data_IF_497448523224
#
_entry.id   IF_497448523224
#
_cell.length_a   1.000
_cell.length_b   1.000
_cell.length_c   1.000
_cell.angle_alpha   90.00
_cell.angle_beta   90.00
_cell.angle_gamma   90.00
#
_symmetry.space_group_name_H-M   'P 1'
#
loop_
_entity.id
_entity.type
_entity.pdbx_description
1 polymer ?
#
# COMPACT_ATOMS: atom_id res chain seq x y z
N UNK A 1 12.20 4.14 -52.90
CA UNK A 1 11.04 4.17 -52.53
C UNK A 1 11.46 3.23 -51.16
N UNK A 2 11.98 3.87 -50.33
CA UNK A 2 12.03 3.50 -49.18
C UNK A 2 11.32 3.23 -47.56
N UNK A 3 10.10 2.04 -47.50
CA UNK A 3 9.14 2.38 -46.53
C UNK A 3 9.43 2.92 -45.50
N UNK A 4 8.59 3.68 -45.20
CA UNK A 4 8.90 4.40 -43.83
C UNK A 4 8.40 4.41 -42.93
N UNK A 5 7.85 2.95 -42.65
CA UNK A 5 7.33 2.00 -41.71
C UNK A 5 7.87 1.42 -40.56
N UNK A 6 9.13 1.58 -40.52
CA UNK A 6 9.73 0.71 -39.45
C UNK A 6 10.47 1.66 -38.21
N UNK A 7 9.89 2.63 -38.36
CA UNK A 7 10.33 3.78 -36.41
C UNK A 7 10.22 2.52 -35.53
N UNK A 8 10.85 2.58 -34.70
CA UNK A 8 10.50 1.49 -33.16
C UNK A 8 9.80 2.11 -32.63
N UNK A 9 8.77 1.74 -32.02
CA UNK A 9 7.80 2.26 -30.95
C UNK A 9 8.70 3.07 -30.09
N UNK A 10 7.93 4.40 -29.87
CA UNK A 10 8.29 5.33 -28.98
C UNK A 10 8.60 4.53 -27.51
N UNK A 11 9.19 4.81 -26.67
CA UNK A 11 9.08 3.60 -25.17
C UNK A 11 8.00 4.10 -24.82
N UNK A 12 7.54 3.54 -24.40
CA UNK A 12 6.43 3.21 -23.58
C UNK A 12 6.55 4.76 -22.14
N UNK A 13 6.03 5.76 -22.07
CA UNK A 13 6.35 6.74 -21.17
C UNK A 13 6.26 6.20 -19.76
N UNK A 14 7.41 6.11 -18.57
CA UNK A 14 7.81 5.54 -17.41
C UNK A 14 6.35 5.44 -16.54
N UNK A 15 5.56 4.50 -16.02
CA UNK A 15 4.43 4.56 -15.48
C UNK A 15 3.92 5.86 -14.70
N UNK A 16 4.69 6.74 -13.62
CA UNK A 16 4.79 7.75 -13.30
C UNK A 16 4.34 8.79 -14.04
N UNK A 17 5.53 9.16 -15.12
CA UNK A 17 4.84 10.41 -15.77
C UNK A 17 3.42 9.93 -16.94
N UNK A 18 2.85 8.92 -16.85
CA UNK A 18 1.89 9.08 -17.43
C UNK A 18 0.85 9.27 -16.67
N UNK A 19 0.99 8.70 -14.96
CA UNK A 19 0.02 9.00 -13.92
C UNK A 19 0.41 10.58 -14.04
N UNK A 20 1.10 10.88 -14.00
CA UNK A 20 1.37 12.52 -13.40
C UNK A 20 0.44 13.58 -14.58
N UNK A 21 0.60 13.38 -16.07
CA UNK A 21 -0.39 13.47 -17.13
C UNK A 21 -1.67 13.56 -16.54
N UNK A 22 -1.90 12.38 -16.55
CA UNK A 22 -3.55 12.23 -16.10
C UNK A 22 -3.60 12.74 -14.92
N UNK A 23 -2.91 12.97 -13.56
CA UNK A 23 -3.49 14.17 -12.38
C UNK A 23 -3.66 15.29 -12.56
N UNK A 24 -2.82 15.89 -13.52
CA UNK A 24 -2.99 17.37 -14.18
C UNK A 24 -4.27 16.96 -14.60
N UNK A 25 -4.50 16.52 -15.79
CA UNK A 25 -5.71 16.70 -16.94
C UNK A 25 -6.93 16.62 -15.93
N UNK A 26 -6.74 15.62 -15.02
CA UNK A 26 -7.95 15.90 -13.52
C UNK A 26 -8.08 16.39 -12.89
N UNK A 27 -7.26 17.21 -12.39
CA UNK A 27 -7.17 18.67 -11.65
C UNK A 27 -7.90 20.39 -12.90
N UNK A 28 -7.15 19.93 -13.95
CA UNK A 28 -7.33 20.99 -14.60
C UNK A 28 -9.09 20.47 -15.06
N UNK A 29 -9.63 19.79 -14.78
CA UNK A 29 -10.91 19.86 -14.72
C UNK A 29 -11.42 20.02 -13.71
N UNK A 30 -10.95 20.40 -12.78
CA UNK A 30 -11.47 20.32 -11.17
C UNK A 30 -11.82 21.97 -10.99
N UNK A 31 -12.72 22.70 -10.55
CA UNK A 31 -12.85 23.67 -10.23
C UNK A 31 -12.05 24.35 -8.81
N UNK A 32 -12.18 23.37 -7.90
CA UNK A 32 -12.07 22.99 -6.61
C UNK A 32 -10.51 23.10 -6.52
N UNK A 33 -9.66 22.50 -7.33
CA UNK A 33 -8.41 22.39 -7.76
C UNK A 33 -7.42 23.52 -8.25
N UNK A 34 -6.83 24.06 -7.17
CA UNK A 34 -5.91 25.12 -7.52
C UNK A 34 -4.35 24.60 -7.47
N UNK A 35 -3.41 24.22 -8.98
CA UNK A 35 -2.33 23.64 -9.19
C UNK A 35 -1.02 24.75 -9.26
N UNK A 36 0.02 24.02 -9.60
CA UNK A 36 1.27 24.34 -9.87
C UNK A 36 2.22 24.93 -9.13
N UNK A 37 1.79 23.72 -7.83
CA UNK A 37 3.29 24.49 -6.67
C UNK A 37 4.48 24.03 -6.98
N UNK A 38 5.42 24.89 -7.31
CA UNK A 38 6.72 25.23 -7.56
C UNK A 38 7.13 24.86 -9.00
N UNK A 39 6.03 25.23 -10.01
CA UNK A 39 5.61 24.79 -11.11
C UNK A 39 5.20 23.81 -11.67
N UNK A 40 4.99 22.89 -11.00
CA UNK A 40 4.11 21.59 -11.54
C UNK A 40 2.70 21.50 -11.31
N UNK A 41 2.07 21.12 -12.48
CA UNK A 41 0.92 21.07 -12.49
C UNK A 41 0.29 20.25 -11.90
N UNK A 42 1.14 18.99 -11.57
CA UNK A 42 0.36 17.74 -10.67
C UNK A 42 0.65 18.44 -9.33
N UNK A 43 1.10 19.04 -8.95
CA UNK A 43 1.40 19.46 -7.39
C UNK A 43 -0.02 20.79 -6.99
N UNK A 44 -1.02 20.15 -6.30
CA UNK A 44 -1.49 21.62 -5.80
C UNK A 44 -0.99 22.48 -5.14
N UNK A 45 -1.46 23.83 -4.74
CA UNK A 45 -1.04 24.27 -3.80
C UNK A 45 -1.31 24.47 -2.53
N UNK A 46 -0.27 24.47 -1.28
CA UNK A 46 -0.60 24.62 -0.45
C UNK A 46 -1.89 25.05 0.50
N UNK A 47 -2.46 25.40 -0.09
CA UNK A 47 -3.73 26.21 0.04
C UNK A 47 -4.84 25.02 -0.10
N UNK A 48 -4.58 24.27 -1.52
CA UNK A 48 -5.59 23.55 -1.90
C UNK A 48 -5.47 22.01 -1.98
N UNK A 49 -4.31 21.48 -1.48
CA UNK A 49 -4.18 20.05 -1.08
C UNK A 49 -5.34 19.36 -0.96
N UNK A 50 -6.36 19.65 -0.44
CA UNK A 50 -7.21 18.88 0.17
C UNK A 50 -7.78 18.56 -0.68
N UNK A 51 -7.76 19.33 -2.22
CA UNK A 51 -8.58 18.65 -3.13
C UNK A 51 -8.22 17.84 -4.06
N UNK A 52 -6.95 16.73 -3.52
CA UNK A 52 -6.53 15.58 -3.94
C UNK A 52 -7.79 14.58 -3.45
N UNK A 53 -8.77 14.78 -2.48
CA UNK A 53 -9.34 13.80 -1.79
C UNK A 53 -10.74 14.44 -2.24
N UNK A 54 -11.50 12.53 -2.44
CA UNK A 54 -12.85 12.76 -2.85
C UNK A 54 -14.03 13.82 -1.83
N UNK A 55 -14.46 14.77 -2.80
CA UNK A 55 -15.04 15.53 -2.31
C UNK A 55 -16.46 15.22 -1.37
N UNK A 56 -17.54 14.23 -0.87
CA UNK A 56 -17.98 13.19 0.09
C UNK A 56 -17.31 13.33 1.46
N UNK A 57 -15.57 12.89 1.06
CA UNK A 57 -14.97 12.77 2.43
C UNK A 57 -14.16 13.30 2.71
N UNK A 58 -13.51 14.30 1.81
CA UNK A 58 -12.30 15.31 2.03
C UNK A 58 -12.44 16.23 3.53
N UNK A 59 -13.72 16.49 4.00
CA UNK A 59 -13.64 17.12 5.35
C UNK A 59 -12.93 16.36 6.17
N UNK A 60 -14.23 14.78 5.90
CA UNK A 60 -13.82 13.76 7.32
C UNK A 60 -12.35 13.42 7.55
N UNK A 61 -12.25 13.32 6.35
CA UNK A 61 -10.32 12.75 6.33
C UNK A 61 -9.52 13.63 6.55
N UNK A 62 -9.74 14.84 6.62
CA UNK A 62 -8.55 16.08 7.20
C UNK A 62 -9.35 15.86 8.79
N UNK A 63 -10.10 16.06 8.82
CA UNK A 63 -10.91 16.06 10.52
C UNK A 63 -10.00 14.97 11.15
N UNK A 64 -10.42 13.53 10.56
CA UNK A 64 -9.88 11.97 11.49
C UNK A 64 -8.42 12.47 11.12
N UNK A 65 -7.53 12.95 10.12
CA UNK A 65 -6.02 12.65 10.16
C UNK A 65 -5.56 13.87 11.63
N UNK A 66 -6.37 14.96 11.63
CA UNK A 66 -5.43 16.03 12.08
C UNK A 66 -6.29 15.75 14.24
N UNK A 67 -7.28 14.90 14.06
CA UNK A 67 -7.69 14.11 15.42
C UNK A 67 -6.53 13.41 16.23
N UNK A 68 -6.55 14.30 17.40
CA UNK A 68 -5.57 13.35 18.59
C UNK A 68 -6.52 13.53 19.49
N UNK A 69 -6.09 12.16 20.99
CA UNK A 69 -6.66 12.74 22.36
C UNK A 69 -5.64 11.65 23.09
N UNK A 70 -6.23 11.22 24.17
CA UNK A 70 -5.46 10.15 25.12
C UNK A 70 -5.14 9.17 24.77
N UNK A 71 -6.10 8.50 23.69
CA UNK A 71 -5.63 7.40 23.53
C UNK A 71 -5.67 7.14 21.80
N UNK A 72 -5.70 8.05 21.04
CA UNK A 72 -5.61 8.03 19.47
C UNK A 72 -4.31 9.29 19.18
N UNK A 73 -3.73 8.55 18.37
CA UNK A 73 -2.65 9.78 17.63
C UNK A 73 -3.40 10.10 16.58
N UNK A 74 -2.60 11.59 16.15
CA UNK A 74 -3.04 11.71 14.87
C UNK A 74 -2.19 11.55 13.86
N UNK A 75 -2.55 11.37 12.63
CA UNK A 75 -1.70 11.27 11.19
C UNK A 75 -0.71 11.85 10.79
N UNK A 76 0.08 11.47 10.43
CA UNK A 76 1.31 12.49 9.77
C UNK A 76 0.84 12.46 8.14
N UNK A 77 0.75 13.42 7.28
CA UNK A 77 0.99 13.26 5.95
C UNK A 77 2.64 13.38 5.48
N UNK A 78 2.11 12.44 4.76
CA UNK A 78 3.21 12.64 3.97
C UNK A 78 4.10 14.04 2.79
N UNK A 79 5.21 14.23 3.28
CA UNK A 79 5.97 15.99 2.61
C UNK A 79 5.25 15.52 1.00
N UNK A 80 4.99 14.90 0.34
CA UNK A 80 4.26 14.91 -0.77
C UNK A 80 2.56 14.91 -0.66
N UNK A 81 2.05 14.83 0.10
CA UNK A 81 0.49 15.09 -0.24
C UNK A 81 -0.30 15.71 -0.74
N UNK A 82 0.33 17.37 -1.33
CA UNK A 82 0.01 17.59 -2.07
C UNK A 82 0.18 17.63 -3.67
N UNK A 83 1.30 16.26 -3.89
CA UNK A 83 0.89 15.99 -4.98
C UNK A 83 0.02 14.53 -6.00
N UNK A 84 -0.42 15.36 -6.76
CA UNK A 84 -2.03 14.21 -7.12
C UNK A 84 -1.55 12.99 -7.57
N UNK A 85 -0.25 12.47 -7.83
CA UNK A 85 0.23 11.49 -7.53
C UNK A 85 1.06 10.61 -6.47
N UNK A 86 0.73 11.35 -4.95
CA UNK A 86 0.62 10.72 -3.98
C UNK A 86 0.13 9.68 -3.45
N UNK A 87 1.40 8.34 -3.03
CA UNK A 87 0.58 6.82 -2.62
C UNK A 87 -0.09 7.10 -1.33
N UNK A 88 -0.14 7.12 -0.12
CA UNK A 88 -0.79 7.91 0.71
C UNK A 88 -2.04 8.33 0.41
N UNK A 89 -1.81 9.95 0.13
CA UNK A 89 -3.56 10.10 -0.43
C UNK A 89 -4.67 9.00 -1.77
N UNK A 90 -3.20 8.56 -2.38
CA UNK A 90 -3.92 7.56 -3.36
C UNK A 90 -4.90 6.45 -2.13
N UNK A 91 -3.91 5.64 -1.11
CA UNK A 91 -4.83 4.63 -0.17
C UNK A 91 -6.05 5.18 0.39
N UNK A 92 -5.67 6.27 0.81
CA UNK A 92 -7.02 7.40 1.40
C UNK A 92 -8.36 7.29 0.78
N UNK A 93 -8.05 7.20 -0.42
CA UNK A 93 -9.34 7.99 -1.57
C UNK A 93 -9.96 6.33 -2.03
N UNK A 94 -9.41 4.77 -1.93
CA UNK A 94 -9.85 3.54 -1.88
C UNK A 94 -9.91 3.43 -1.05
N UNK A 95 -9.82 3.43 0.02
CA UNK A 95 -10.23 2.72 1.12
C UNK A 95 -10.94 3.28 2.47
N UNK A 96 -10.49 4.88 2.34
CA UNK A 96 -11.80 5.34 3.36
C UNK A 96 -12.83 5.12 3.28
N UNK A 97 -13.47 5.13 2.34
CA UNK A 97 -15.45 4.94 2.06
C UNK A 97 -15.71 3.33 2.47
N UNK A 98 -14.56 2.72 3.41
CA UNK A 98 -15.40 1.59 3.92
C UNK A 98 -14.84 1.60 5.77
N UNK A 99 -14.44 2.95 5.88
CA UNK A 99 -13.90 3.24 7.03
C UNK A 99 -15.22 2.86 8.51
N UNK A 100 -16.14 3.25 7.83
CA UNK A 100 -17.41 3.12 8.84
C UNK A 100 -18.30 2.83 8.08
N UNK A 101 -17.98 1.29 6.90
CA UNK A 101 -18.94 0.68 6.16
C UNK A 101 -18.58 -0.69 6.47
N UNK A 102 -18.81 -1.37 7.64
CA UNK A 102 -17.91 -2.78 8.00
C UNK A 102 -18.96 -4.14 6.78
N UNK A 103 -19.95 -4.08 6.73
CA UNK A 103 -20.74 -4.98 5.52
C UNK A 103 -20.04 -4.56 3.82
N UNK A 104 -20.26 -3.35 3.84
CA UNK A 104 -19.08 -3.66 2.58
C UNK A 104 -17.61 -3.83 2.14
N UNK A 105 -17.00 -3.58 3.95
CA UNK A 105 -15.17 -3.74 3.82
C UNK A 105 -15.80 -5.36 4.19
N UNK A 106 -16.05 -5.83 4.35
CA UNK A 106 -16.40 -7.52 4.61
C UNK A 106 -16.48 -8.38 3.60
N UNK A 107 -16.85 -7.65 1.99
CA UNK A 107 -17.01 -8.23 0.82
C UNK A 107 -15.81 -7.97 0.54
N UNK A 108 -15.11 -6.92 0.74
CA UNK A 108 -13.84 -6.45 0.43
C UNK A 108 -13.06 -7.32 0.86
N UNK A 109 -12.70 -7.90 1.71
CA UNK A 109 -11.70 -8.84 2.86
C UNK A 109 -12.18 -9.73 2.32
N UNK A 110 -13.15 -10.46 2.12
CA UNK A 110 -13.78 -12.02 1.49
C UNK A 110 -12.89 -11.84 -0.20
N UNK A 111 -13.16 -11.15 -0.91
CA UNK A 111 -12.94 -10.65 -2.05
C UNK A 111 -11.30 -10.64 -2.14
N UNK A 112 -10.39 -9.92 -1.27
CA UNK A 112 -9.25 -9.89 -2.07
C UNK A 112 -8.30 -11.18 -0.70
N UNK A 113 -8.94 -11.57 -0.19
CA UNK A 113 -8.51 -12.86 0.78
C UNK A 113 -9.01 -14.22 -0.27
N UNK A 114 -9.79 -14.47 -0.67
CA UNK A 114 -10.60 -15.31 -1.09
C UNK A 114 -10.98 -16.17 0.19
N UNK A 115 -11.76 -15.63 1.27
CA UNK A 115 -12.12 -16.05 2.11
C UNK A 115 -13.82 -15.84 2.09
N UNK A 116 -14.29 -16.52 3.45
CA UNK A 116 -15.56 -16.56 3.09
C UNK A 116 -16.63 -16.08 4.84
N UNK A 117 -17.13 -14.42 4.81
CA UNK A 117 -18.09 -14.72 5.94
C UNK A 117 -17.09 -13.80 7.22
N UNK A 118 -16.29 -12.63 6.39
CA UNK A 118 -15.23 -11.63 7.14
C UNK A 118 -16.25 -10.87 8.19
N UNK A 119 -16.31 -10.62 9.22
CA UNK A 119 -16.83 -9.58 10.24
C UNK A 119 -15.82 -8.87 10.71
N UNK A 120 -15.71 -7.67 10.26
CA UNK A 120 -15.13 -6.29 10.34
C UNK A 120 -15.11 -6.27 11.61
N UNK A 121 -13.86 -6.04 12.69
CA UNK A 121 -14.33 -4.89 14.05
C UNK A 121 -13.41 -3.72 14.10
N UNK A 122 -14.20 -2.83 15.00
CA UNK A 122 -13.58 -1.25 14.87
C UNK A 122 -11.97 -1.51 15.59
N UNK A 123 -11.04 -0.89 14.92
CA UNK A 123 -9.71 -1.13 14.99
C UNK A 123 -9.12 0.61 15.78
N UNK A 124 -9.94 1.25 15.70
CA UNK A 124 -9.37 2.11 16.34
C UNK A 124 -11.39 3.29 16.70
N UNK A 125 -11.38 4.23 17.41
CA UNK A 125 -12.43 5.50 17.60
C UNK A 125 -11.68 6.63 17.05
N UNK A 126 -12.22 7.32 16.37
CA UNK A 126 -11.22 8.87 15.75
C UNK A 126 -12.61 9.63 15.79
N UNK A 127 -12.37 10.82 17.08
CA UNK A 127 -13.49 11.55 16.74
C UNK A 127 -14.99 11.28 17.32
N UNK A 128 -14.99 10.64 17.69
CA UNK A 128 -16.30 9.92 18.71
C UNK A 128 -16.72 8.75 17.74
N UNK A 129 -15.99 8.45 16.66
CA UNK A 129 -16.70 7.68 15.25
C UNK A 129 -15.75 6.19 15.80
N UNK A 130 -16.22 4.75 15.23
CA UNK A 130 -15.89 4.11 15.14
C UNK A 130 -15.42 4.05 13.50
N UNK A 131 -13.79 3.55 13.60
CA UNK A 131 -13.33 3.33 12.36
C UNK A 131 -12.72 1.07 12.45
N UNK A 132 -13.10 1.31 11.04
CA UNK A 132 -12.71 0.17 10.77
C UNK A 132 -11.79 -0.16 10.10
N UNK A 133 -11.51 0.95 9.78
CA UNK A 133 -10.01 1.04 8.56
C UNK A 133 -9.18 1.89 9.79
N UNK A 134 -7.61 1.31 9.89
CA UNK A 134 -7.00 2.47 10.22
C UNK A 134 -5.54 2.74 9.34
N UNK A 135 -5.36 3.60 8.94
CA UNK A 135 -4.36 4.44 8.05
C UNK A 135 -3.14 4.64 9.14
N UNK A 136 -1.64 4.16 8.39
CA UNK A 136 -0.72 4.45 8.97
C UNK A 136 -0.36 3.30 10.25
N UNK A 137 -0.91 2.79 10.55
CA UNK A 137 -1.00 1.93 11.51
C UNK A 137 0.33 1.05 11.68
N UNK A 138 0.32 1.25 13.35
CA UNK A 138 1.44 0.18 13.71
C UNK A 138 0.63 -0.36 15.05
N UNK A 139 1.13 -1.87 15.22
CA UNK A 139 1.09 -2.54 16.78
C UNK A 139 0.88 -1.71 18.03
N UNK A 140 0.29 -2.02 18.81
CA UNK A 140 0.59 -1.25 20.21
C UNK A 140 2.05 -1.76 21.17
N UNK A 141 1.99 -3.11 20.79
CA UNK A 141 3.41 -4.01 21.20
C UNK A 141 4.49 -3.97 20.16
N UNK A 142 5.59 -3.36 20.21
CA UNK A 142 7.20 -2.80 19.89
C UNK A 142 7.57 -4.25 19.50
N UNK A 143 7.45 -4.80 18.10
CA UNK A 143 7.91 -6.20 17.74
C UNK A 143 8.78 -6.03 16.98
N UNK A 144 9.29 -4.96 16.74
CA UNK A 144 10.50 -5.32 15.74
C UNK A 144 11.98 -3.79 16.33
N UNK A 145 11.51 -3.32 17.98
CA UNK A 145 12.68 -2.66 18.90
C UNK A 145 12.69 -1.61 18.01
N UNK A 146 11.83 -0.79 17.63
CA UNK A 146 11.74 0.12 16.47
C UNK A 146 11.47 1.70 17.73
N UNK A 147 10.62 1.14 18.81
CA UNK A 147 10.30 1.95 19.72
C UNK A 147 11.60 3.08 20.61
N UNK A 148 11.38 4.16 20.69
CA UNK A 148 13.11 4.94 21.18
C UNK A 148 13.03 4.74 22.73
N UNK A 149 13.88 5.57 23.31
CA UNK A 149 14.06 5.07 24.83
C UNK A 149 12.87 5.77 25.63
N UNK A 150 11.89 6.12 24.97
CA UNK A 150 11.16 6.47 25.65
C UNK A 150 9.72 5.52 25.24
N UNK A 151 9.69 4.41 25.13
CA UNK A 151 9.15 3.48 24.56
C UNK A 151 7.92 3.97 23.22
N UNK A 152 7.45 4.78 23.13
CA UNK A 152 6.70 5.66 22.06
C UNK A 152 7.39 5.62 20.57
N UNK A 153 6.35 4.99 19.91
CA UNK A 153 6.27 5.13 18.53
C UNK A 153 5.87 6.19 18.28
N UNK A 154 5.49 6.98 17.37
CA UNK A 154 4.79 8.39 16.36
C UNK A 154 4.45 7.48 15.05
N UNK A 155 2.94 7.80 14.98
CA UNK A 155 1.98 7.44 13.75
C UNK A 155 3.06 8.13 12.12
N UNK A 156 3.13 7.35 11.58
CA UNK A 156 3.64 7.81 10.35
C UNK A 156 5.70 8.32 10.23
N UNK A 157 5.93 8.04 11.83
CA UNK A 157 7.72 8.38 11.28
C UNK A 157 8.04 7.25 12.57
N UNK A 158 9.75 7.22 12.02
CA UNK A 158 10.59 5.81 13.00
C UNK A 158 10.20 4.89 13.41
N UNK A 159 9.12 4.60 12.72
CA UNK A 159 8.32 3.10 12.93
C UNK A 159 7.90 2.49 11.98
N UNK A 160 7.57 1.34 11.70
CA UNK A 160 7.28 0.27 10.80
C UNK A 160 5.55 0.61 10.93
N UNK A 161 5.18 1.33 10.31
CA UNK A 161 3.57 1.35 10.08
C UNK A 161 3.31 0.93 8.65
N UNK A 162 2.27 0.49 8.47
CA UNK A 162 1.40 0.30 7.26
C UNK A 162 0.73 1.24 6.93
N UNK A 163 0.54 1.49 5.51
CA UNK A 163 -0.37 2.49 4.83
C UNK A 163 -1.65 1.98 5.78
N UNK A 164 -2.22 1.15 5.38
CA UNK A 164 -3.48 0.46 6.10
C UNK A 164 -3.65 -0.60 7.30
N UNK A 165 -4.60 -0.59 8.00
CA UNK A 165 -4.75 -1.83 9.04
C UNK A 165 -6.27 -2.26 9.29
N UNK A 166 -7.00 -3.35 8.98
CA UNK A 166 -8.08 -4.10 9.53
C UNK A 166 -7.89 -4.79 10.24
N UNK A 167 -9.14 -5.00 11.49
CA UNK A 167 -9.53 -5.98 12.06
C UNK A 167 -10.13 -6.79 11.96
N UNK A 168 -10.73 -8.35 11.86
CA UNK A 168 -11.76 -8.91 11.39
C UNK A 168 -12.06 -10.35 12.51
N UNK A 169 -13.04 -10.84 11.85
CA UNK A 169 -13.45 -12.18 12.43
C UNK A 169 -13.71 -12.85 11.71
N UNK A 170 -13.19 -14.54 11.65
CA UNK A 170 -13.85 -15.33 10.55
C UNK A 170 -13.79 -16.23 11.76
N UNK A 171 -15.41 -16.62 12.33
CA UNK A 171 -15.96 -17.34 13.64
C UNK A 171 -15.18 -16.96 14.99
N UNK A 172 -14.69 -17.69 15.33
CA UNK A 172 -14.21 -17.13 16.70
C UNK A 172 -12.66 -16.25 16.78
N UNK A 173 -12.48 -16.54 15.35
CA UNK A 173 -10.79 -16.22 15.49
C UNK A 173 -10.84 -14.43 15.13
N UNK A 174 -9.65 -13.90 15.87
CA UNK A 174 -9.62 -12.76 15.13
C UNK A 174 -8.10 -12.70 14.46
N UNK A 175 -8.79 -11.77 13.33
CA UNK A 175 -7.50 -11.59 12.54
C UNK A 175 -7.22 -10.72 12.20
N UNK A 176 -6.05 -10.44 11.66
CA UNK A 176 -5.46 -8.53 11.23
C UNK A 176 -5.10 -8.73 9.21
N UNK A 177 -5.24 -7.79 9.20
CA UNK A 177 -4.85 -7.66 8.00
C UNK A 177 -3.84 -6.24 7.72
N UNK A 178 -3.02 -6.68 7.70
CA UNK A 178 -2.13 -5.18 7.17
C UNK A 178 -1.90 -4.90 5.48
N UNK A 179 -1.95 -3.56 5.66
CA UNK A 179 -1.95 -3.09 3.84
C UNK A 179 -1.03 -2.08 3.44
N UNK A 180 -0.60 -2.71 2.62
CA UNK A 180 0.41 -1.86 1.82
C UNK A 180 -0.07 -1.58 1.18
N UNK A 181 0.03 0.17 0.22
CA UNK A 181 -0.49 -0.08 -0.76
C UNK A 181 0.93 1.10 -1.70
N UNK A 182 1.11 0.86 -2.73
CA UNK A 182 1.92 1.32 -4.28
C UNK A 182 0.95 2.04 -5.08
N UNK A 183 1.63 3.16 -5.57
CA UNK A 183 0.74 3.84 -6.70
C UNK A 183 2.18 3.91 -7.69
N UNK A 184 3.15 5.01 -7.81
CA UNK A 184 3.77 5.75 -8.69
C UNK A 184 5.86 5.19 -8.43
N UNK A 185 5.51 4.51 -7.05
CA UNK A 185 6.92 4.14 -6.78
C UNK A 185 7.87 3.55 -7.49
N UNK A 186 9.21 3.73 -7.72
CA UNK A 186 10.12 3.46 -8.09
C UNK A 186 11.46 3.53 -7.37
N UNK A 187 11.98 2.36 -7.16
CA UNK A 187 13.15 2.38 -6.29
C UNK A 187 14.52 2.05 -7.06
N UNK A 188 15.65 2.79 -6.44
CA UNK A 188 17.14 2.76 -7.06
C UNK A 188 17.46 1.43 -6.95
N UNK A 189 18.08 0.73 -7.64
CA UNK A 189 19.25 -0.24 -7.92
C UNK A 189 20.27 -0.42 -6.50
N UNK A 190 20.32 0.61 -6.38
CA UNK A 190 21.62 1.19 -5.20
C UNK A 190 21.26 1.56 -3.60
N UNK A 191 21.80 1.42 -2.75
CA UNK A 191 21.92 2.32 -1.36
C UNK A 191 22.70 3.52 -1.37
N UNK A 192 21.76 4.53 -0.91
CA UNK A 192 22.96 5.91 -0.68
C UNK A 192 23.14 5.47 0.60
N UNK A 193 24.33 6.60 0.74
CA UNK A 193 25.12 7.07 1.99
C UNK A 193 24.75 6.70 3.00
N UNK A 194 23.43 7.48 3.12
CA UNK A 194 22.73 8.08 4.55
C UNK A 194 21.47 6.66 4.67
N UNK A 195 21.41 5.74 3.78
CA UNK A 195 20.78 4.83 4.27
C UNK A 195 22.01 3.58 4.84
N UNK A 196 23.25 3.64 4.58
CA UNK A 196 24.01 2.63 4.34
C UNK A 196 24.42 3.03 5.78
N UNK A 197 24.41 4.51 6.67
CA UNK A 197 25.20 4.37 7.56
C UNK A 197 24.32 4.17 8.86
N UNK A 198 22.98 3.98 8.15
CA UNK A 198 22.17 2.80 9.32
C UNK A 198 21.95 1.58 9.68
N UNK A 199 22.61 1.33 8.67
CA UNK A 199 23.00 -0.45 9.30
C UNK A 199 23.16 -1.23 10.08
N UNK A 200 24.28 -0.66 10.81
CA UNK A 200 24.57 -0.92 12.44
C UNK A 200 22.93 -1.18 13.47
N UNK A 201 21.91 0.01 13.22
CA UNK A 201 20.57 -0.14 13.33
C UNK A 201 19.62 -0.68 13.49
N UNK A 202 20.01 -1.13 12.21
CA UNK A 202 18.68 -2.48 11.45
C UNK A 202 18.98 -3.80 12.24
N UNK A 203 20.60 -3.91 11.83
CA UNK A 203 21.30 -5.11 12.34
C UNK A 203 21.01 -5.17 13.93
N UNK A 204 21.00 -4.21 14.65
CA UNK A 204 20.73 -4.60 16.20
C UNK A 204 19.24 -5.23 16.35
N UNK A 205 18.37 -4.05 15.58
CA UNK A 205 16.90 -4.55 15.38
C UNK A 205 16.37 -5.79 15.45
N UNK A 206 16.94 -6.15 14.08
CA UNK A 206 16.46 -7.19 13.53
C UNK A 206 17.28 -8.28 13.46
N UNK A 207 18.34 -8.40 13.74
CA UNK A 207 19.19 -9.93 13.23
C UNK A 207 18.62 -11.08 14.15
N UNK A 208 18.01 -10.86 15.29
CA UNK A 208 17.65 -12.24 16.25
C UNK A 208 15.93 -12.56 15.84
N UNK A 209 15.18 -11.75 14.92
CA UNK A 209 14.08 -11.62 14.92
C UNK A 209 13.38 -11.59 13.16
N UNK A 210 14.51 -11.60 12.31
CA UNK A 210 14.08 -11.94 10.75
C UNK A 210 13.91 -13.11 10.28
N UNK A 211 14.64 -13.79 10.84
CA UNK A 211 14.99 -15.65 10.21
C UNK A 211 13.86 -16.95 11.02
N UNK A 212 13.88 -17.60 10.57
CA UNK A 212 13.74 -18.90 11.11
C UNK A 212 13.96 -19.31 12.08
N UNK A 213 14.00 -19.57 13.03
CA UNK A 213 12.66 -19.93 13.77
C UNK A 213 12.54 -18.72 13.83
N UNK A 214 12.91 -17.47 14.24
CA UNK A 214 12.29 -16.24 15.39
C UNK A 214 11.55 -15.72 13.94
N UNK A 215 11.54 -15.60 13.12
CA UNK A 215 11.12 -14.53 11.79
C UNK A 215 10.55 -15.27 10.64
N UNK A 216 9.72 -14.98 9.71
CA UNK A 216 8.99 -14.88 8.72
C UNK A 216 9.81 -15.58 7.41
N UNK A 217 11.21 -15.49 7.53
CA UNK A 217 12.14 -15.80 6.46
C UNK A 217 12.88 -17.27 6.55
N UNK A 218 12.84 -17.85 5.38
CA UNK A 218 13.42 -19.25 5.58
C UNK A 218 14.68 -19.68 6.44
N UNK A 219 14.84 -20.54 6.92
CA UNK A 219 16.20 -21.04 7.23
C UNK A 219 17.23 -21.81 6.55
N UNK A 220 16.54 -22.21 5.58
CA UNK A 220 17.29 -22.99 4.32
C UNK A 220 17.79 -22.13 3.15
N UNK A 221 18.19 -20.97 3.22
CA UNK A 221 17.77 -19.70 2.54
C UNK A 221 19.45 -19.71 2.66
N UNK A 222 20.77 -19.29 1.58
CA UNK A 222 21.98 -18.70 1.82
C UNK A 222 21.56 -17.53 1.72
N UNK A 223 21.40 -16.96 2.68
CA UNK A 223 21.00 -14.93 2.78
C UNK A 223 21.49 -14.33 3.75
N UNK A 224 21.96 -12.93 3.55
CA UNK A 224 22.13 -12.34 4.68
C UNK A 224 20.85 -11.59 4.87
N UNK A 225 20.75 -11.34 6.15
CA UNK A 225 19.69 -10.25 6.84
C UNK A 225 20.17 -8.82 5.98
N UNK A 226 21.08 -8.03 5.90
CA UNK A 226 21.74 -6.85 5.07
C UNK A 226 21.29 -6.64 3.62
N UNK A 227 21.10 -8.09 2.93
CA UNK A 227 20.06 -8.09 1.42
C UNK A 227 19.37 -7.73 0.83
N UNK A 228 18.41 -7.51 2.62
CA UNK A 228 16.94 -6.86 2.70
C UNK A 228 17.07 -5.46 2.69
N UNK A 229 18.29 -5.17 2.91
CA UNK A 229 18.40 -3.71 3.59
C UNK A 229 17.67 -2.65 2.25
N UNK A 230 17.97 -3.39 1.10
CA UNK A 230 17.46 -2.47 -0.10
C UNK A 230 16.06 -2.02 -0.46
N UNK A 231 15.49 -0.76 -1.28
CA UNK A 231 14.13 -0.85 -0.77
C UNK A 231 13.25 -1.88 -2.25
N UNK A 232 12.55 -2.36 -2.41
CA UNK A 232 11.82 -2.53 -1.40
C UNK A 232 11.46 -3.92 -0.51
N UNK A 233 12.60 -4.57 -0.34
CA UNK A 233 12.88 -5.44 0.19
C UNK A 233 12.83 -5.60 1.75
N UNK A 234 13.76 -4.27 2.24
CA UNK A 234 13.34 -3.69 3.46
C UNK A 234 12.15 -3.39 4.30
N UNK A 235 10.84 -2.57 3.55
CA UNK A 235 10.01 -2.34 3.93
C UNK A 235 9.43 -3.57 3.87
N UNK A 236 9.15 -4.66 2.74
CA UNK A 236 8.56 -5.79 3.38
C UNK A 236 9.10 -6.70 4.21
N UNK A 237 10.21 -6.68 4.44
CA UNK A 237 10.46 -7.25 5.93
C UNK A 237 9.72 -7.06 6.59
N UNK A 238 10.35 -5.62 7.15
CA UNK A 238 9.66 -4.75 8.08
C UNK A 238 8.28 -5.49 8.23
N UNK A 239 7.37 -5.24 7.72
CA UNK A 239 6.16 -5.52 7.57
C UNK A 239 5.44 -6.57 7.84
N UNK A 240 6.34 -7.67 6.99
CA UNK A 240 5.96 -9.58 7.14
C UNK A 240 6.34 -9.92 8.07
N UNK A 241 7.61 -9.29 8.89
CA UNK A 241 8.05 -9.85 10.54
C UNK A 241 7.16 -9.02 11.49
N UNK A 242 6.34 -7.83 11.25
CA UNK A 242 5.15 -7.44 11.99
C UNK A 242 4.41 -8.04 12.27
N UNK A 243 3.45 -8.91 11.35
CA UNK A 243 2.49 -9.61 10.69
C UNK A 243 2.98 -11.09 11.33
N UNK A 244 4.32 -11.47 10.95
CA UNK A 244 4.52 -12.61 11.37
C UNK A 244 4.32 -12.64 13.68
N UNK A 245 5.38 -11.93 14.05
CA UNK A 245 5.05 -11.57 15.45
C UNK A 245 3.66 -11.14 15.88
N UNK A 246 3.33 -10.19 15.27
CA UNK A 246 1.80 -10.40 15.73
C UNK A 246 0.81 -11.93 16.01
N UNK A 247 1.10 -12.34 15.11
CA UNK A 247 0.54 -14.13 15.13
C UNK A 247 0.95 -14.86 15.76
N UNK A 248 2.58 -14.52 16.03
CA UNK A 248 2.88 -15.91 16.81
C UNK A 248 2.80 -15.33 18.02
N UNK A 249 3.55 -14.16 19.08
CA UNK A 249 3.27 -13.56 20.02
C UNK A 249 1.98 -14.51 21.08
N UNK A 250 2.15 -15.23 21.83
CA UNK A 250 1.28 -15.57 22.95
C UNK A 250 0.21 -14.84 23.56
N UNK A 251 0.43 -13.93 23.53
CA UNK A 251 -0.17 -12.44 24.19
C UNK A 251 -0.94 -11.60 23.10
N UNK A 252 -0.27 -11.32 21.99
CA UNK A 252 -1.50 -10.97 20.49
C UNK A 252 -2.87 -11.76 20.68
N UNK A 253 -4.21 -10.76 20.65
CA UNK A 253 -5.26 -11.34 20.01
C UNK A 253 -5.29 -12.19 18.92
N UNK A 254 -4.27 -11.81 18.09
CA UNK A 254 -4.51 -12.35 16.26
C UNK A 254 -3.82 -13.83 16.72
N UNK A 255 -5.05 -14.49 15.89
CA UNK A 255 -4.92 -15.76 15.35
C UNK A 255 -4.58 -15.78 14.28
N UNK A 256 -4.32 -14.70 13.05
CA UNK A 256 -4.04 -14.84 11.92
C UNK A 256 -3.09 -13.15 11.26
N UNK A 257 -2.02 -13.26 11.06
CA UNK A 257 -2.14 -11.87 10.15
C UNK A 257 -1.53 -11.83 9.06
N UNK A 258 -1.83 -11.16 8.23
CA UNK A 258 -1.60 -11.13 6.74
C UNK A 258 -1.29 -9.73 6.04
N UNK A 259 -0.18 -9.96 5.62
CA UNK A 259 0.06 -8.23 4.50
C UNK A 259 -0.48 -8.85 3.41
N UNK A 260 -1.20 -7.86 2.87
CA UNK A 260 -1.59 -7.26 1.62
C UNK A 260 -1.19 -6.25 0.99
N UNK A 261 -0.35 -6.75 0.17
CA UNK A 261 0.54 -5.57 -0.70
C UNK A 261 -0.57 -5.18 -2.28
N UNK A 262 -0.77 -3.83 -2.43
CA UNK A 262 -1.54 -3.54 -3.44
C UNK A 262 -0.54 -2.28 -3.98
N UNK A 263 -1.02 -2.65 -5.59
CA UNK A 263 0.04 -2.12 -6.23
C UNK A 263 -0.61 -2.15 -7.79
N UNK A 264 -0.02 -1.06 -8.67
CA UNK A 264 -0.44 -1.17 -10.33
C UNK A 264 0.31 -2.15 -10.61
N UNK A 265 -0.37 -2.87 -11.66
CA UNK A 265 0.41 -3.99 -12.36
C UNK A 265 1.45 -3.19 -13.85
N UNK A 266 0.54 -2.27 -14.03
CA UNK A 266 1.67 -1.47 -14.59
C UNK A 266 2.69 -0.36 -14.62
N UNK A 267 2.93 -0.82 -13.02
CA UNK A 267 4.10 -0.27 -12.67
C UNK A 267 5.12 -0.97 -12.56
N UNK A 268 5.69 -1.14 -13.79
CA UNK A 268 7.10 -2.55 -14.03
C UNK A 268 8.15 -2.33 -13.04
N UNK A 269 8.77 -0.95 -13.01
CA UNK A 269 9.72 -0.56 -12.58
C UNK A 269 9.84 -0.72 -10.66
N UNK A 270 8.64 -1.02 -9.97
CA UNK A 270 8.12 -0.93 -9.04
C UNK A 270 8.35 -2.47 -8.95
N UNK A 271 7.89 -3.49 -9.65
CA UNK A 271 8.03 -4.94 -9.53
C UNK A 271 9.30 -5.51 -10.02
N UNK A 272 9.97 -4.73 -10.47
CA UNK A 272 11.14 -5.57 -10.97
C UNK A 272 12.30 -5.98 -9.68
N UNK A 273 13.11 -6.93 -10.01
CA UNK A 273 13.44 -7.34 -8.44
C UNK A 273 14.62 -6.98 -9.15
N UNK A 274 15.67 -6.13 -7.97
CA UNK A 274 16.82 -5.16 -7.69
C UNK A 274 17.36 -6.12 -6.33
N UNK A 275 18.90 -6.09 -6.68
CA UNK A 275 20.21 -6.11 -5.71
C UNK A 275 20.14 -7.79 -5.76
N UNK A 276 20.30 -7.98 -4.58
CA UNK A 276 21.36 -9.56 -4.71
C UNK A 276 19.99 -11.00 -4.57
N UNK A 277 18.69 -10.91 -5.17
CA UNK A 277 17.96 -11.49 -5.24
C UNK A 277 17.23 -11.96 -6.61
N UNK A 278 18.41 -11.04 -7.38
CA UNK A 278 18.33 -11.08 -8.70
C UNK A 278 17.89 -12.25 -9.73
N UNK A 279 18.42 -13.26 -9.08
CA UNK A 279 18.54 -14.75 -9.30
C UNK A 279 17.68 -15.60 -9.47
N UNK A 280 16.25 -14.88 -8.33
CA UNK A 280 15.42 -16.24 -8.23
C UNK A 280 14.15 -15.68 -8.96
N UNK A 281 14.14 -14.31 -9.74
CA UNK A 281 12.59 -14.03 -10.50
C UNK A 281 12.88 -12.80 -10.92
N UNK A 282 11.83 -12.06 -11.85
CA UNK A 282 11.84 -10.86 -12.37
C UNK A 282 11.33 -10.00 -11.51
N UNK A 283 9.67 -11.14 -10.87
CA UNK A 283 8.85 -9.98 -9.83
C UNK A 283 9.35 -9.77 -8.43
N UNK A 284 9.19 -8.87 -8.09
CA UNK A 284 9.82 -8.43 -6.37
C UNK A 284 9.05 -9.31 -5.35
N UNK A 285 7.52 -9.08 -5.77
CA UNK A 285 6.69 -9.47 -4.72
C UNK A 285 6.28 -11.47 -4.70
N UNK A 286 6.79 -11.67 -6.09
CA UNK A 286 6.84 -13.71 -6.14
C UNK A 286 7.78 -13.90 -5.55
N UNK A 287 9.11 -13.34 -5.73
CA UNK A 287 10.01 -13.21 -4.96
C UNK A 287 10.15 -13.25 -3.75
N UNK A 288 9.57 -12.34 -3.13
CA UNK A 288 9.48 -12.15 -1.37
C UNK A 288 8.41 -13.30 -0.96
N UNK A 289 7.61 -13.69 -1.35
CA UNK A 289 6.67 -14.56 -1.09
C UNK A 289 7.41 -16.12 -1.09
N UNK A 290 8.21 -16.33 -1.96
CA UNK A 290 9.31 -17.58 -2.00
C UNK A 290 10.16 -17.32 -0.94
N UNK A 291 10.65 -16.49 -0.48
CA UNK A 291 11.72 -16.60 0.99
C UNK A 291 10.46 -16.95 2.20
N UNK A 292 9.57 -16.78 2.10
CA UNK A 292 8.96 -17.21 3.57
C UNK A 292 8.84 -18.20 3.57
N UNK A 293 8.31 -18.78 5.17
CA UNK A 293 8.66 -20.33 5.07
C UNK A 293 7.24 -20.81 4.74
N UNK A 294 7.09 -21.93 4.20
CA UNK A 294 6.55 -22.63 3.61
C UNK A 294 4.66 -22.73 4.16
N UNK A 295 4.49 -22.49 5.92
CA UNK A 295 3.15 -22.60 6.39
C UNK A 295 2.96 -20.77 6.61
N UNK A 296 4.20 -20.05 6.61
CA UNK A 296 3.59 -18.66 6.20
C UNK A 296 3.72 -18.11 4.79
N UNK A 297 3.69 -18.82 3.86
CA UNK A 297 3.38 -17.87 2.49
C UNK A 297 2.35 -17.62 2.34
N UNK A 298 1.08 -18.23 2.69
CA UNK A 298 -0.06 -17.79 2.56
C UNK A 298 -0.45 -16.26 3.60
N UNK A 299 0.30 -15.68 3.95
CA UNK A 299 0.16 -14.24 5.21
C UNK A 299 0.80 -13.14 4.43
N UNK A 300 1.55 -13.58 3.04
CA UNK A 300 1.77 -12.92 1.78
C UNK A 300 0.78 -12.67 0.58
N UNK A 301 0.10 -11.80 0.75
CA UNK A 301 -0.87 -11.75 -0.79
C UNK A 301 -0.27 -10.28 -1.38
N UNK A 302 -0.04 -10.35 -2.30
CA UNK A 302 0.07 -9.13 -3.80
C UNK A 302 -0.72 -9.12 -4.51
N UNK A 303 -1.67 -7.92 -4.49
CA UNK A 303 -2.94 -8.12 -5.58
C UNK A 303 -2.85 -7.05 -6.81
N UNK A 304 -2.97 -6.84 -7.54
CA UNK A 304 -3.15 -5.55 -8.26
C UNK A 304 -4.03 -4.45 -8.22
N UNK A 305 -4.26 -3.16 -8.24
CA UNK A 305 -4.84 -2.26 -7.72
C UNK A 305 -6.94 -2.44 -8.18
N UNK A 306 -6.64 -2.58 -9.60
CA UNK A 306 -7.94 -2.80 -10.38
C UNK A 306 -8.61 -4.19 -9.51
N UNK A 307 -8.07 -5.33 -9.57
CA UNK A 307 -8.49 -6.51 -9.22
C UNK A 307 -9.27 -6.88 -7.54
N UNK A 308 -8.05 -5.78 -6.94
CA UNK A 308 -8.65 -5.57 -5.55
C UNK A 308 -10.00 -4.92 -5.28
N UNK A 309 -10.22 -4.41 -6.17
CA UNK A 309 -11.47 -3.27 -6.52
C UNK A 309 -12.31 -3.54 -7.30
N UNK A 310 -12.51 -5.07 -7.70
CA UNK A 310 -13.12 -5.11 -8.86
C UNK A 310 -14.75 -5.67 -8.59
N UNK A 311 -14.80 -5.98 -7.55
CA UNK A 311 -15.96 -6.64 -6.54
C UNK A 311 -16.69 -5.25 -6.94
N UNK A 312 -16.60 -4.38 -6.71
CA UNK A 312 -16.89 -2.52 -6.65
C UNK A 312 -17.93 -2.36 -8.06
N UNK A 313 -17.60 -3.19 -9.09
CA UNK A 313 -18.52 -2.77 -10.51
C UNK A 313 -20.23 -3.86 -9.98
N UNK A 314 -19.69 -4.56 -9.76
CA UNK A 314 -21.34 -5.21 -9.83
C UNK A 314 -21.83 -4.36 -8.05
N UNK A 315 -21.30 -3.82 -7.39
CA UNK A 315 -22.16 -3.26 -5.99
C UNK A 315 -22.86 -2.18 -6.71
N UNK A 316 -24.09 -2.00 -6.27
CA UNK A 316 -25.40 -0.80 -6.13
C UNK A 316 -24.43 0.39 -5.89
N UNK A 317 -24.64 1.33 -7.01
CA UNK A 317 -24.56 2.58 -6.27
C UNK A 317 -22.94 2.92 -5.35
N UNK A 318 -21.52 2.89 -5.88
CA UNK A 318 -20.60 3.51 -5.34
C UNK A 318 -20.03 4.91 -6.60
N UNK A 319 -21.31 5.66 -6.19
CA UNK A 319 -20.84 6.92 -6.83
C UNK A 319 -19.21 7.18 -6.82
N UNK A 320 -18.76 6.72 -5.56
CA UNK A 320 -17.45 6.98 -5.28
C UNK A 320 -16.14 6.34 -6.41
N UNK A 321 -16.52 5.18 -6.62
CA UNK A 321 -15.94 4.38 -7.93
C UNK A 321 -16.11 5.32 -9.29
N UNK A 322 -17.16 5.63 -9.60
CA UNK A 322 -17.22 6.82 -10.35
C UNK A 322 -16.34 8.01 -11.01
N UNK A 323 -16.17 8.43 -9.26
CA UNK A 323 -14.97 9.54 -9.29
C UNK A 323 -13.56 8.72 -9.23
N UNK A 324 -13.49 7.77 -8.38
CA UNK A 324 -12.18 6.98 -9.02
C UNK A 324 -11.62 6.61 -10.19
N UNK A 325 -12.35 6.29 -11.10
CA UNK A 325 -12.38 5.50 -12.57
C UNK A 325 -12.03 7.24 -12.97
N UNK A 326 -12.64 8.53 -12.80
CA UNK A 326 -12.08 9.57 -13.67
C UNK A 326 -10.82 9.99 -13.48
N UNK A 327 -10.68 9.82 -11.82
CA UNK A 327 -9.12 10.37 -11.46
C UNK A 327 -8.25 9.28 -11.19
N UNK A 328 -8.21 8.00 -11.34
CA UNK A 328 -7.21 6.99 -11.17
C UNK A 328 -7.66 5.54 -12.20
N UNK A 329 -7.86 6.45 -13.73
CA UNK A 329 -8.57 5.34 -15.15
C UNK A 329 -7.45 4.46 -14.66
N UNK A 330 -6.21 4.51 -14.68
CA UNK A 330 -4.87 3.06 -15.18
C UNK A 330 -5.33 2.66 -13.53
N UNK A 331 -5.94 2.62 -12.32
CA UNK A 331 -5.95 1.60 -11.34
C UNK A 331 -7.45 1.00 -11.49
N UNK A 332 -8.36 1.81 -12.17
CA UNK A 332 -9.60 0.59 -12.19
C UNK A 332 -10.18 1.33 -13.85
N UNK A 333 -9.78 0.26 -14.82
CA UNK A 333 -9.84 0.57 -15.76
C UNK A 333 -11.86 0.39 -16.17
N UNK A 334 -12.27 1.12 -17.31
CA UNK A 334 -13.50 0.94 -17.67
C UNK A 334 -12.80 -0.77 -18.32
N UNK A 335 -14.24 -1.06 -18.36
CA UNK A 335 -14.81 -2.61 -18.49
C UNK A 335 -14.83 -2.69 -20.05
N UNK A 336 -14.92 -1.30 -20.66
CA UNK A 336 -15.26 -1.21 -21.84
C UNK A 336 -14.28 -0.59 -23.14
N UNK A 337 -12.73 -1.30 -22.87
CA UNK A 337 -11.65 -1.52 -23.66
C UNK A 337 -10.99 -2.70 -23.59
N UNK A 338 -11.37 -4.08 -23.41
CA UNK A 338 -10.55 -4.89 -24.19
C UNK A 338 -11.13 -5.92 -25.33
N UNK A 339 -12.29 -5.30 -25.82
CA UNK A 339 -13.00 -6.16 -26.90
C UNK A 339 -12.98 -5.41 -28.08
N UNK A 340 -11.25 -5.13 -28.85
CA UNK A 340 -10.56 -4.61 -30.28
C UNK A 340 -10.18 -5.60 -30.77
N UNK A 341 -9.10 -6.38 -30.42
CA UNK A 341 -8.10 -7.16 -31.04
C UNK A 341 -8.56 -8.47 -31.27
N UNK A 342 -9.61 -8.84 -31.42
CA UNK A 342 -9.57 -10.63 -31.90
C UNK A 342 -10.30 -10.72 -32.71
N UNK A 343 -10.28 -11.29 -33.70
CA UNK A 343 -10.43 -11.63 -34.83
C UNK A 343 -10.92 -11.34 -35.85
N UNK A 344 -9.77 -11.04 -37.09
CA UNK A 344 -10.26 -10.94 -38.41
C UNK A 344 -9.07 -11.53 -39.43
N UNK A 345 -9.03 -13.19 -39.62
CA UNK A 345 -8.61 -13.70 -40.70
C UNK A 345 -9.66 -14.72 -41.24
N UNK A 346 -10.58 -14.62 -41.52
CA UNK A 346 -10.73 -16.04 -42.80
C UNK A 346 -10.11 -15.89 -43.68
#
# INVERSE_FOLDING_TARGET
>A
MENEDDKPAKPLAHFAKQQYRQQEQFFASCDEAVTGYRGQAVRLMPESWAANFHPDYRQRIVDSFSYSDKDTQSIGWHTHANHGASSQVCCVNFLFPFVDQPNLLARWIDHVLGVEGAQPEVIERRNGEDHYVAFEWFPETDYLNEAGKNGKGNRGSNSTSVDAAVRYRIGDELHLLLIEWKYTESYASKRDPKSLAGDPTRIARYQNIWQRPHGPIRADLDVELTEFFLEPWYQLLRQQMTAYHAETDPLSPYSRATLLHISPNGNFDLHKVKGNFGALGDDVFEVFASLLEGNFRDRFKSINTADAFRFLTTEPRTEWMDWLRARYPALIPNASREDSHGTSRT
#
